data_IF_518030865231
#
_entry.id   IF_518030865231
#
_cell.length_a   1.000
_cell.length_b   1.000
_cell.length_c   1.000
_cell.angle_alpha   90.00
_cell.angle_beta   90.00
_cell.angle_gamma   90.00
#
_symmetry.space_group_name_H-M   'P 1'
#
loop_
_entity.id
_entity.type
_entity.pdbx_description
1 polymer ?
#
# COMPACT_ATOMS: atom_id res chain seq x y z
N UNK A 1 -25.32 13.88 -55.08
CA UNK A 1 -24.47 13.65 -53.80
C UNK A 1 -24.20 12.65 -53.52
N UNK A 2 -23.07 12.39 -54.05
CA UNK A 2 -22.50 10.52 -53.83
C UNK A 2 -21.89 10.37 -52.17
N UNK A 3 -22.32 9.48 -51.33
CA UNK A 3 -21.40 9.31 -50.03
C UNK A 3 -20.72 8.00 -50.84
N UNK A 4 -19.32 7.92 -49.68
CA UNK A 4 -18.51 7.27 -50.45
C UNK A 4 -18.75 5.66 -49.26
N UNK A 5 -18.17 4.93 -50.21
CA UNK A 5 -18.17 3.39 -49.48
C UNK A 5 -17.22 3.33 -48.75
N UNK A 6 -17.46 2.96 -47.76
CA UNK A 6 -16.29 2.07 -46.73
C UNK A 6 -15.80 0.92 -47.80
N UNK A 7 -14.40 0.63 -47.37
CA UNK A 7 -13.75 -1.18 -47.73
C UNK A 7 -13.79 -1.61 -46.75
N UNK A 8 -14.07 -2.91 -47.12
CA UNK A 8 -13.92 -3.66 -45.51
C UNK A 8 -12.47 -4.57 -45.72
N UNK A 9 -11.67 -4.44 -44.52
CA UNK A 9 -10.39 -4.96 -45.18
C UNK A 9 -10.25 -6.47 -44.20
N UNK A 10 -10.10 -7.42 -45.11
CA UNK A 10 -9.99 -8.84 -44.73
C UNK A 10 -8.16 -8.98 -43.49
N UNK A 11 -9.03 -9.64 -42.88
CA UNK A 11 -8.15 -10.28 -41.62
C UNK A 11 -7.83 -11.33 -42.04
N UNK A 12 -6.30 -11.86 -42.90
CA UNK A 12 -5.49 -13.45 -42.98
C UNK A 12 -5.10 -13.85 -41.76
N UNK A 13 -5.97 -15.48 -41.45
CA UNK A 13 -5.39 -16.32 -40.21
C UNK A 13 -3.90 -16.57 -40.31
N UNK A 14 -3.20 -16.31 -39.22
CA UNK A 14 -2.12 -16.65 -38.83
C UNK A 14 -2.09 -18.21 -38.35
N UNK A 15 -1.10 -18.87 -39.66
CA UNK A 15 -1.28 -20.59 -38.89
C UNK A 15 -0.37 -20.94 -37.90
N UNK A 16 -0.21 -21.87 -36.96
CA UNK A 16 -0.08 -22.26 -35.99
C UNK A 16 1.46 -22.76 -36.51
N UNK A 17 2.89 -22.22 -35.79
CA UNK A 17 3.73 -22.55 -35.99
C UNK A 17 4.59 -24.09 -35.20
N UNK A 18 5.03 -25.36 -35.95
CA UNK A 18 4.90 -26.46 -35.35
C UNK A 18 6.06 -26.78 -33.45
N UNK A 19 5.87 -27.00 -32.55
CA UNK A 19 6.96 -26.92 -31.50
C UNK A 19 7.71 -28.35 -31.59
N UNK A 20 9.07 -27.72 -32.39
CA UNK A 20 10.08 -29.04 -32.41
C UNK A 20 10.34 -29.64 -30.94
N UNK A 21 9.99 -30.98 -30.35
CA UNK A 21 10.68 -31.07 -29.07
C UNK A 21 12.13 -31.75 -29.54
N UNK A 22 13.15 -30.91 -28.45
CA UNK A 22 14.53 -31.71 -28.18
C UNK A 22 14.49 -32.01 -27.01
N UNK A 23 14.98 -33.32 -27.23
CA UNK A 23 15.54 -34.17 -26.03
C UNK A 23 16.85 -34.28 -25.89
N UNK A 24 17.56 -33.06 -24.55
CA UNK A 24 18.71 -33.16 -24.27
C UNK A 24 18.53 -33.91 -22.56
N UNK A 25 19.26 -35.15 -23.00
CA UNK A 25 19.53 -36.02 -21.81
C UNK A 25 21.18 -35.82 -21.31
N UNK A 26 20.72 -34.93 -19.81
CA UNK A 26 21.80 -34.81 -19.23
C UNK A 26 22.18 -35.30 -17.93
N UNK A 27 22.86 -36.65 -17.88
CA UNK A 27 23.15 -37.24 -16.46
C UNK A 27 23.99 -36.44 -15.61
N UNK A 28 23.31 -36.64 -14.54
CA UNK A 28 24.43 -35.61 -13.03
C UNK A 28 24.36 -36.85 -12.50
N UNK A 29 25.86 -37.14 -11.86
CA UNK A 29 26.41 -38.21 -11.16
C UNK A 29 26.47 -37.95 -10.00
N UNK A 30 25.91 -38.52 -8.74
CA UNK A 30 26.14 -38.42 -7.88
C UNK A 30 27.36 -38.64 -7.02
N UNK A 31 27.60 -37.80 -6.05
CA UNK A 31 28.74 -37.76 -5.56
C UNK A 31 28.53 -37.77 -3.70
N UNK A 32 28.74 -39.02 -3.09
CA UNK A 32 28.23 -39.25 -1.65
C UNK A 32 29.60 -39.24 -1.23
N UNK A 33 29.85 -37.86 -0.02
CA UNK A 33 31.30 -37.94 0.70
C UNK A 33 30.74 -38.36 2.19
N UNK A 34 31.17 -39.36 2.65
CA UNK A 34 30.99 -39.92 3.91
C UNK A 34 32.21 -39.12 4.81
N UNK A 35 31.97 -38.87 6.19
CA UNK A 35 32.61 -38.14 6.97
C UNK A 35 31.98 -38.04 8.28
N UNK A 36 32.04 -38.91 9.37
CA UNK A 36 32.61 -39.10 10.34
C UNK A 36 32.49 -38.44 11.53
N UNK A 37 31.94 -39.26 12.41
CA UNK A 37 31.85 -38.34 13.98
C UNK A 37 32.97 -38.91 14.98
N UNK A 38 33.14 -37.71 15.71
CA UNK A 38 34.17 -37.90 16.93
C UNK A 38 33.49 -37.77 18.00
N UNK A 39 33.02 -38.12 18.79
CA UNK A 39 32.51 -38.39 20.26
C UNK A 39 33.75 -37.53 21.33
N UNK A 40 33.86 -36.68 21.63
CA UNK A 40 34.62 -36.88 22.98
C UNK A 40 33.76 -36.15 24.56
N UNK A 41 33.90 -37.42 25.12
CA UNK A 41 33.27 -36.87 27.08
C UNK A 41 34.81 -36.90 27.53
N UNK A 42 33.99 -35.83 27.87
CA UNK A 42 35.16 -36.24 29.84
C UNK A 42 34.07 -35.86 31.05
N UNK A 43 34.56 -36.21 31.76
CA UNK A 43 33.70 -36.42 33.14
C UNK A 43 33.96 -34.84 34.09
N UNK A 44 33.24 -34.78 34.99
CA UNK A 44 33.69 -34.61 36.52
C UNK A 44 34.86 -34.01 37.45
N UNK A 45 34.80 -33.01 37.91
CA UNK A 45 34.47 -33.04 39.10
C UNK A 45 33.91 -32.53 40.52
N UNK A 46 33.68 -32.42 42.00
CA UNK A 46 32.99 -32.00 42.62
C UNK A 46 33.30 -30.73 43.48
N UNK A 47 32.30 -30.85 44.41
CA UNK A 47 32.30 -30.28 45.54
C UNK A 47 32.53 -28.83 45.99
N UNK A 48 31.46 -28.21 46.48
CA UNK A 48 31.33 -27.12 47.46
C UNK A 48 30.33 -26.34 47.87
N UNK A 49 29.63 -27.13 49.22
CA UNK A 49 28.89 -26.37 49.83
C UNK A 49 29.29 -25.35 50.27
N UNK A 50 28.69 -23.82 49.96
CA UNK A 50 28.59 -23.00 50.67
C UNK A 50 26.87 -22.61 50.67
N UNK A 51 26.42 -22.45 52.31
CA UNK A 51 25.33 -22.30 52.67
C UNK A 51 25.50 -20.57 52.82
N UNK A 52 24.76 -19.59 52.07
CA UNK A 52 24.38 -18.47 52.19
C UNK A 52 23.00 -18.16 52.50
N UNK A 53 22.97 -17.14 53.24
CA UNK A 53 21.91 -16.89 53.82
C UNK A 53 20.75 -16.60 52.94
N UNK A 54 19.52 -16.99 53.57
CA UNK A 54 17.75 -16.65 53.16
C UNK A 54 18.06 -14.73 53.15
N UNK A 55 17.83 -13.94 52.24
CA UNK A 55 17.05 -13.08 51.92
C UNK A 55 16.15 -12.93 51.44
N UNK A 56 15.15 -12.58 52.28
CA UNK A 56 13.88 -12.29 52.19
C UNK A 56 13.75 -11.25 50.86
N UNK A 57 12.64 -12.25 49.68
CA UNK A 57 12.29 -10.95 48.60
C UNK A 57 11.34 -9.79 49.45
N UNK A 58 12.68 -8.44 48.86
CA UNK A 58 11.78 -7.61 48.91
C UNK A 58 10.72 -6.96 48.09
N UNK A 59 9.32 -6.54 48.41
CA UNK A 59 8.35 -6.29 47.95
C UNK A 59 8.69 -5.43 46.64
N UNK A 60 8.85 -5.57 45.54
CA UNK A 60 9.01 -5.01 44.01
C UNK A 60 8.05 -4.42 43.74
N UNK A 61 7.88 -3.93 44.10
CA UNK A 61 6.67 -2.40 43.45
C UNK A 61 6.50 -2.89 42.20
N UNK A 62 5.31 -3.83 41.62
CA UNK A 62 5.26 -4.06 40.07
C UNK A 62 4.92 -2.27 39.65
N UNK A 63 6.04 -2.09 38.77
CA UNK A 63 6.20 -1.28 37.82
C UNK A 63 4.53 -0.93 36.66
N UNK A 64 3.91 -0.28 37.05
CA UNK A 64 2.42 -0.23 36.14
C UNK A 64 2.91 0.22 35.03
N UNK A 65 2.62 -0.70 34.16
CA UNK A 65 2.89 -0.61 32.70
C UNK A 65 2.67 0.84 31.85
N UNK A 66 3.59 1.48 31.70
CA UNK A 66 2.96 2.45 31.12
C UNK A 66 2.99 2.40 29.59
N UNK A 67 1.34 2.58 29.91
CA UNK A 67 0.54 2.75 28.52
C UNK A 67 1.10 3.75 27.60
N UNK A 68 1.71 3.49 27.02
CA UNK A 68 2.13 4.95 25.73
C UNK A 68 0.86 5.14 25.02
N UNK A 69 -0.17 6.02 25.84
CA UNK A 69 -1.13 6.17 25.48
C UNK A 69 -1.20 6.81 23.90
N UNK A 70 -1.94 6.14 23.12
CA UNK A 70 -1.84 6.43 21.62
C UNK A 70 -3.48 6.88 22.01
N UNK A 71 -3.20 8.36 21.75
CA UNK A 71 -4.10 9.17 21.79
C UNK A 71 -5.24 8.66 20.88
N UNK A 72 -6.12 8.25 21.42
CA UNK A 72 -7.50 7.94 20.31
C UNK A 72 -8.07 9.16 19.88
N UNK A 73 -7.95 9.69 19.80
CA UNK A 73 -8.61 11.08 19.41
C UNK A 73 -10.66 10.33 19.11
N UNK A 74 -11.40 10.72 20.59
CA UNK A 74 -12.37 10.68 20.65
C UNK A 74 -13.57 10.89 19.17
N UNK A 75 -13.71 9.94 18.11
CA UNK A 75 -14.61 10.53 16.62
C UNK A 75 -15.83 11.06 17.26
N UNK A 76 -16.21 12.49 16.86
CA UNK A 76 -17.29 12.53 17.40
C UNK A 76 -18.00 11.87 16.16
N UNK A 77 -19.94 11.44 16.60
CA UNK A 77 -20.64 10.69 16.07
C UNK A 77 -20.18 8.64 16.02
N UNK A 78 -20.66 8.43 15.18
CA UNK A 78 -21.50 6.89 15.43
C UNK A 78 -20.05 5.68 14.87
N UNK A 79 -19.32 6.60 14.02
CA UNK A 79 -18.60 5.88 12.77
C UNK A 79 -17.71 4.78 13.08
N UNK A 80 -17.23 4.51 14.42
CA UNK A 80 -16.68 3.30 15.32
C UNK A 80 -17.55 2.72 15.51
N UNK A 81 -18.82 2.86 15.93
CA UNK A 81 -19.69 1.49 16.07
C UNK A 81 -20.37 1.40 14.88
N UNK A 82 -20.58 1.90 14.12
CA UNK A 82 -20.93 1.39 12.79
C UNK A 82 -19.94 0.71 11.87
N UNK A 83 -18.43 0.81 12.29
CA UNK A 83 -17.66 0.44 11.48
C UNK A 83 -17.48 -1.08 12.07
N UNK A 84 -17.16 -1.13 13.63
CA UNK A 84 -17.62 -2.14 14.27
C UNK A 84 -18.37 -3.73 13.49
N UNK A 85 -19.57 -2.87 13.66
CA UNK A 85 -21.13 -3.43 13.29
C UNK A 85 -20.49 -4.11 12.02
N UNK A 86 -20.31 -3.26 11.18
CA UNK A 86 -19.93 -3.72 9.24
C UNK A 86 -18.72 -4.95 9.19
N UNK A 87 -17.69 -4.62 10.27
CA UNK A 87 -16.80 -5.52 10.48
C UNK A 87 -16.98 -7.41 10.97
N UNK A 88 -17.98 -7.06 12.07
CA UNK A 88 -18.64 -8.08 12.12
C UNK A 88 -19.02 -9.49 10.86
N UNK A 89 -19.71 -8.47 10.44
CA UNK A 89 -20.59 -8.87 8.97
C UNK A 89 -19.36 -8.96 7.54
N UNK A 90 -18.32 -8.66 7.61
CA UNK A 90 -17.26 -9.00 6.14
C UNK A 90 -16.48 -10.45 6.56
N UNK A 91 -16.76 -11.04 5.71
CA UNK A 91 -16.05 -11.94 4.81
C UNK A 91 -14.34 -11.79 4.29
N UNK A 92 -13.99 -11.08 5.57
CA UNK A 92 -12.73 -10.52 5.16
C UNK A 92 -12.16 -9.99 6.50
N UNK A 93 -11.26 -8.96 6.03
CA UNK A 93 -10.12 -8.60 6.84
C UNK A 93 -10.62 -6.75 6.26
N UNK A 94 -10.80 -5.78 7.07
CA UNK A 94 -10.25 -4.24 6.71
C UNK A 94 -9.81 -3.70 7.34
N UNK A 95 -9.05 -2.43 7.49
CA UNK A 95 -8.75 -1.56 7.82
C UNK A 95 -9.19 -0.40 6.93
N UNK A 96 -9.41 0.60 7.51
CA UNK A 96 -10.19 2.16 7.61
C UNK A 96 -8.93 3.02 8.23
N UNK A 97 -8.49 4.26 8.43
CA UNK A 97 -7.80 5.33 8.20
C UNK A 97 -8.64 6.31 7.64
N UNK A 98 -8.58 7.46 8.43
CA UNK A 98 -9.01 8.61 8.46
C UNK A 98 -8.14 10.02 8.94
N UNK A 99 -8.35 11.28 8.46
CA UNK A 99 -7.18 12.25 9.24
C UNK A 99 -7.95 13.73 8.56
N UNK A 100 -7.80 14.74 8.53
CA UNK A 100 -7.98 15.56 7.96
C UNK A 100 -6.66 16.25 7.71
N UNK A 101 -6.78 16.82 5.78
CA UNK A 101 -5.46 17.45 5.25
C UNK A 101 -5.00 18.17 5.99
N UNK A 102 -3.51 17.72 6.17
CA UNK A 102 -3.03 19.16 6.79
C UNK A 102 -2.50 18.67 7.84
N UNK A 103 -3.81 17.99 8.58
CA UNK A 103 -3.49 17.80 10.15
C UNK A 103 -2.60 16.58 10.87
N UNK A 104 -2.55 16.54 11.88
CA UNK A 104 -1.99 15.80 12.87
C UNK A 104 -2.60 14.15 13.13
N UNK A 105 -3.29 14.23 13.77
CA UNK A 105 -4.22 13.24 14.18
C UNK A 105 -4.87 12.62 13.19
N UNK A 106 -5.45 11.26 13.70
CA UNK A 106 -5.76 10.35 12.63
C UNK A 106 -6.45 9.01 13.93
N UNK A 107 -7.55 8.64 13.17
CA UNK A 107 -8.24 7.71 13.18
C UNK A 107 -8.14 6.45 12.36
N UNK A 108 -7.74 5.19 13.11
CA UNK A 108 -8.00 3.61 12.53
C UNK A 108 -9.25 3.07 13.06
N UNK A 109 -9.49 2.17 12.21
CA UNK A 109 -10.31 1.11 12.77
C UNK A 109 -10.21 -0.08 11.80
N UNK A 110 -10.22 -1.02 12.72
CA UNK A 110 -10.35 -2.31 11.61
C UNK A 110 -8.92 -3.14 11.61
N UNK A 111 -8.84 -4.41 11.63
CA UNK A 111 -8.16 -5.28 11.87
C UNK A 111 -6.13 -5.10 10.70
N UNK A 112 -7.12 -4.46 9.71
CA UNK A 112 -5.88 -4.48 8.70
C UNK A 112 -4.71 -3.33 8.87
N UNK A 113 -3.49 -3.80 9.09
CA UNK A 113 -2.29 -2.65 9.91
C UNK A 113 -1.22 -2.47 8.82
N UNK A 114 -1.09 -2.93 7.61
CA UNK A 114 -0.11 -3.06 6.75
C UNK A 114 -0.26 -4.14 5.57
N UNK A 115 0.83 -4.23 4.55
CA UNK A 115 0.61 -4.66 3.57
C UNK A 115 2.09 -4.17 2.26
N UNK A 116 1.92 -4.83 1.17
CA UNK A 116 2.53 -4.43 0.29
C UNK A 116 1.33 -3.35 -0.51
N UNK A 117 2.27 -2.25 -0.80
CA UNK A 117 1.53 -0.80 -1.17
C UNK A 117 1.05 -1.10 -2.86
N UNK A 118 0.92 -2.07 -3.38
CA UNK A 118 1.06 -1.78 -4.89
C UNK A 118 0.96 -0.66 -5.90
N UNK A 119 -0.38 -0.43 -6.38
CA UNK A 119 -0.13 0.56 -7.36
C UNK A 119 -0.82 1.72 -6.86
N UNK A 120 -0.64 1.99 -5.48
CA UNK A 120 -0.99 2.68 -4.66
C UNK A 120 0.58 3.78 -4.70
N UNK A 121 1.55 3.37 -4.65
CA UNK A 121 2.90 3.39 -4.76
C UNK A 121 3.06 4.54 -5.93
N UNK A 122 2.06 4.05 -6.85
CA UNK A 122 2.50 5.10 -8.15
C UNK A 122 2.44 7.04 -7.61
N UNK A 123 1.31 7.08 -6.84
CA UNK A 123 1.27 8.67 -6.71
C UNK A 123 2.77 9.27 -6.44
N UNK A 124 3.22 8.72 -5.03
CA UNK A 124 4.70 9.27 -4.87
C UNK A 124 5.71 8.78 -6.10
N UNK A 125 5.34 7.74 -7.02
CA UNK A 125 6.73 7.80 -8.08
C UNK A 125 6.15 9.12 -8.75
N UNK A 126 5.49 9.19 -9.36
CA UNK A 126 5.02 10.21 -10.40
C UNK A 126 5.06 11.26 -9.48
N UNK A 127 5.05 11.82 -8.31
CA UNK A 127 5.53 13.47 -7.50
C UNK A 127 6.63 13.76 -7.70
N UNK A 128 7.46 12.70 -7.81
CA UNK A 128 8.83 12.09 -7.52
C UNK A 128 9.74 12.38 -8.72
N UNK A 129 8.95 12.27 -10.00
CA UNK A 129 9.44 12.20 -11.36
C UNK A 129 8.78 13.98 -11.94
N UNK A 130 7.80 14.39 -10.88
CA UNK A 130 7.37 15.24 -11.79
C UNK A 130 7.96 16.70 -10.83
N UNK A 131 8.29 16.44 -9.49
CA UNK A 131 9.85 17.03 -9.17
C UNK A 131 11.16 17.18 -9.21
N UNK A 132 11.45 16.70 -10.27
CA UNK A 132 12.59 16.58 -11.07
C UNK A 132 12.48 16.88 -12.17
N UNK A 133 11.53 16.75 -12.55
CA UNK A 133 10.98 17.46 -14.42
C UNK A 133 10.28 18.71 -14.24
N UNK A 134 10.75 19.90 -13.36
CA UNK A 134 10.74 20.47 -12.84
C UNK A 134 9.00 21.42 -12.76
N UNK A 135 8.03 20.29 -12.21
CA UNK A 135 6.90 20.56 -12.27
C UNK A 135 5.91 20.00 -13.37
N UNK A 136 6.96 19.84 -14.17
CA UNK A 136 6.02 19.19 -15.78
C UNK A 136 5.35 17.76 -15.73
N UNK A 137 4.09 17.86 -15.93
CA UNK A 137 2.99 16.72 -16.20
C UNK A 137 3.25 16.02 -17.30
N UNK A 138 3.78 14.75 -17.58
CA UNK A 138 4.33 13.87 -18.75
C UNK A 138 3.32 12.92 -19.29
N UNK A 139 3.66 12.14 -20.05
CA UNK A 139 2.28 11.37 -20.65
C UNK A 139 2.01 9.73 -19.60
N UNK A 140 3.16 9.55 -19.30
CA UNK A 140 3.51 8.19 -18.59
C UNK A 140 3.03 8.61 -17.03
N UNK A 141 3.05 9.92 -16.72
CA UNK A 141 2.45 10.58 -15.39
C UNK A 141 0.93 10.31 -16.03
N UNK A 142 0.15 10.74 -16.72
CA UNK A 142 -1.01 10.56 -16.97
C UNK A 142 -1.73 9.61 -17.22
N UNK A 143 -0.65 8.22 -17.96
CA UNK A 143 -1.35 6.89 -17.78
C UNK A 143 -1.07 5.97 -16.56
N UNK A 144 -0.32 6.57 -15.89
CA UNK A 144 -0.09 5.62 -14.17
C UNK A 144 -1.11 6.15 -13.66
N UNK A 145 -1.69 7.34 -13.82
CA UNK A 145 -2.38 7.94 -12.49
C UNK A 145 -3.64 7.08 -12.92
N UNK A 146 -4.17 7.63 -13.80
CA UNK A 146 -5.54 7.38 -14.83
C UNK A 146 -5.97 6.00 -15.24
N UNK A 147 -4.95 5.29 -15.67
CA UNK A 147 -5.06 3.79 -15.97
C UNK A 147 -4.04 2.95 -15.26
N UNK A 148 -3.62 3.65 -14.35
CA UNK A 148 -2.99 2.63 -13.26
C UNK A 148 -1.56 1.67 -13.98
N UNK A 149 -1.36 2.07 -15.24
CA UNK A 149 -0.36 1.05 -16.31
C UNK A 149 1.04 0.79 -15.90
N UNK A 150 1.24 -0.71 -15.46
CA UNK A 150 3.10 -1.21 -14.95
C UNK A 150 4.10 -0.49 -15.65
N UNK A 151 3.58 -0.74 -17.09
CA UNK A 151 4.62 -0.29 -18.14
C UNK A 151 5.14 0.89 -18.01
N UNK A 152 3.89 2.14 -18.04
CA UNK A 152 4.42 3.48 -17.99
C UNK A 152 4.90 3.50 -16.94
N UNK A 153 4.46 2.97 -15.41
CA UNK A 153 5.18 3.52 -13.63
C UNK A 153 6.68 2.46 -14.34
N UNK A 154 7.06 1.74 -15.15
CA UNK A 154 8.81 1.07 -15.50
C UNK A 154 9.27 2.37 -15.74
N UNK A 155 8.59 3.04 -16.70
CA UNK A 155 9.64 4.62 -17.16
C UNK A 155 9.52 5.33 -16.23
N UNK A 156 8.42 5.64 -15.49
CA UNK A 156 8.65 7.02 -14.28
C UNK A 156 10.11 6.24 -13.16
N UNK A 157 9.88 4.80 -13.34
CA UNK A 157 10.98 4.88 -12.46
C UNK A 157 12.24 4.74 -12.91
N UNK A 158 12.77 3.92 -13.61
CA UNK A 158 13.36 4.32 -14.55
C UNK A 158 14.13 5.69 -14.74
N UNK A 159 13.26 6.48 -15.07
CA UNK A 159 13.42 8.29 -15.31
C UNK A 159 14.30 8.27 -14.08
N UNK A 160 14.07 8.44 -13.13
CA UNK A 160 14.65 8.35 -11.76
C UNK A 160 16.19 8.24 -11.37
N UNK A 161 16.58 7.04 -12.99
CA UNK A 161 18.07 6.92 -12.12
C UNK A 161 18.57 5.31 -12.34
N UNK A 162 18.77 5.08 -11.33
CA UNK A 162 19.14 3.79 -10.80
C UNK A 162 18.39 2.92 -9.91
N UNK A 163 18.02 1.42 -9.51
CA UNK A 163 16.69 1.72 -9.01
C UNK A 163 17.30 1.96 -7.60
N UNK A 164 18.06 2.08 -6.72
CA UNK A 164 18.23 2.71 -5.95
C UNK A 164 18.45 4.64 -6.08
N UNK A 165 18.66 5.24 -6.78
CA UNK A 165 18.56 6.73 -7.25
C UNK A 165 16.79 6.86 -6.88
N UNK A 166 15.85 6.07 -7.51
CA UNK A 166 14.38 5.99 -7.64
C UNK A 166 13.78 5.92 -6.42
N UNK A 167 14.58 4.81 -5.51
CA UNK A 167 13.56 4.50 -4.26
C UNK A 167 13.98 5.60 -3.16
N UNK A 168 15.38 5.89 -3.36
CA UNK A 168 15.86 7.64 -2.53
C UNK A 168 15.33 8.19 -3.13
N UNK A 169 14.67 8.60 -4.00
CA UNK A 169 13.43 9.85 -4.20
C UNK A 169 12.36 9.72 -4.24
N UNK A 170 11.88 8.56 -4.13
CA UNK A 170 10.60 8.24 -4.17
C UNK A 170 10.09 8.50 -2.47
N UNK A 171 10.91 7.55 -1.70
CA UNK A 171 11.00 7.58 -0.32
C UNK A 171 11.35 9.36 0.16
N UNK A 172 12.29 10.15 -0.06
CA UNK A 172 11.96 11.48 -0.01
C UNK A 172 10.55 12.67 -0.73
N UNK A 173 10.01 11.92 -1.54
CA UNK A 173 8.41 12.47 -1.68
C UNK A 173 7.77 12.03 -0.31
N UNK A 174 7.52 11.00 -0.19
CA UNK A 174 7.11 9.95 1.23
C UNK A 174 7.26 11.12 2.40
N UNK A 175 8.25 11.43 2.48
CA UNK A 175 9.14 12.19 3.98
C UNK A 175 8.79 13.28 3.56
N UNK A 176 8.36 14.56 2.39
CA UNK A 176 7.64 15.60 2.64
C UNK A 176 6.55 15.85 2.92
N UNK A 177 5.94 14.56 2.31
CA UNK A 177 4.40 13.84 2.57
C UNK A 177 3.87 13.52 4.05
N UNK A 178 5.19 13.61 4.92
CA UNK A 178 4.65 13.10 6.41
C UNK A 178 4.98 11.78 6.53
N UNK A 179 5.30 10.92 5.58
CA UNK A 179 5.48 9.69 5.73
C UNK A 179 7.22 9.40 6.16
N UNK A 180 7.59 9.67 7.73
CA UNK A 180 9.01 9.44 8.40
C UNK A 180 9.41 7.90 8.42
N UNK A 181 8.39 7.17 8.22
CA UNK A 181 9.04 5.35 8.26
C UNK A 181 8.94 4.57 6.93
N UNK A 182 8.47 4.46 5.98
CA UNK A 182 8.23 4.14 4.64
C UNK A 182 9.24 4.32 4.22
N UNK A 183 10.36 3.06 3.72
CA UNK A 183 11.34 3.11 2.88
C UNK A 183 10.89 2.38 1.81
N UNK A 184 11.13 2.92 0.61
CA UNK A 184 10.82 2.62 -0.92
C UNK A 184 11.87 1.50 -0.77
N UNK A 185 11.64 0.10 -1.53
CA UNK A 185 12.44 -0.80 -1.81
C UNK A 185 12.98 -0.64 -2.99
N UNK A 186 14.41 -0.84 -2.90
CA UNK A 186 14.92 -0.84 -4.93
C UNK A 186 15.34 -2.37 -5.16
N UNK A 187 15.10 -3.39 -4.38
CA UNK A 187 14.97 -4.74 -5.00
C UNK A 187 14.01 -5.39 -4.75
N UNK A 188 13.67 -6.53 -5.74
CA UNK A 188 12.59 -7.02 -6.25
C UNK A 188 12.70 -8.28 -5.37
N UNK A 189 11.93 -8.87 -4.34
CA UNK A 189 11.68 -9.56 -3.81
C UNK A 189 10.78 -10.58 -4.29
N UNK A 190 9.66 -10.36 -5.75
CA UNK A 190 9.00 -10.91 -6.66
C UNK A 190 9.62 -10.69 -8.45
N UNK A 191 10.39 -11.56 -8.72
CA UNK A 191 10.45 -11.51 -10.32
C UNK A 191 9.52 -9.99 -11.50
N UNK A 192 8.29 -10.96 -10.70
CA UNK A 192 7.32 -10.91 -11.93
C UNK A 192 6.96 -8.94 -11.04
N UNK A 193 7.40 -8.41 -10.27
CA UNK A 193 6.67 -7.19 -9.73
C UNK A 193 7.99 -5.69 -9.66
N UNK A 194 7.65 -4.78 -10.12
CA UNK A 194 8.42 -3.54 -9.52
C UNK A 194 8.90 -3.74 -8.68
N UNK A 195 10.16 -2.66 -8.11
CA UNK A 195 9.99 -3.10 -6.24
C UNK A 195 9.27 -1.67 -5.96
N UNK A 196 8.87 -1.23 -6.41
CA UNK A 196 7.87 0.02 -5.66
C UNK A 196 6.71 -0.68 -5.69
N UNK A 197 6.41 -1.31 -6.07
CA UNK A 197 4.91 -1.81 -5.92
C UNK A 197 4.84 -2.75 -4.73
N UNK A 198 5.85 -3.25 -4.92
CA UNK A 198 6.24 -4.40 -3.40
C UNK A 198 6.47 -3.82 -2.02
N UNK A 199 6.93 -2.74 -1.62
CA UNK A 199 7.51 -2.11 -0.73
C UNK A 199 6.09 -2.19 0.14
N UNK A 200 6.18 -2.43 1.14
CA UNK A 200 5.68 -2.83 2.48
C UNK A 200 4.96 -1.07 2.78
N UNK A 201 3.44 -1.11 3.26
CA UNK A 201 2.96 0.23 3.35
C UNK A 201 2.40 0.16 4.83
N UNK A 202 2.28 0.44 5.70
CA UNK A 202 1.41 0.78 6.76
C UNK A 202 0.28 1.31 6.47
N UNK A 203 -0.80 1.48 6.91
CA UNK A 203 -1.89 2.13 6.88
C UNK A 203 -1.63 3.01 7.02
N UNK A 204 -1.24 3.46 8.08
CA UNK A 204 -0.96 4.68 9.08
C UNK A 204 -0.44 5.52 8.25
N UNK A 205 0.75 5.31 7.76
CA UNK A 205 1.89 5.90 7.41
C UNK A 205 1.36 6.37 5.71
N UNK A 206 0.61 5.58 5.08
CA UNK A 206 0.36 5.83 4.03
C UNK A 206 -1.27 7.15 4.26
N UNK A 207 -1.97 7.10 5.24
CA UNK A 207 -2.88 8.02 5.35
C UNK A 207 -1.78 9.31 5.79
N UNK A 208 -0.98 9.26 6.36
CA UNK A 208 -0.22 10.38 6.57
C UNK A 208 0.56 11.30 5.21
N UNK A 209 0.77 10.19 4.65
CA UNK A 209 1.28 10.98 3.12
C UNK A 209 0.50 11.07 2.07
N UNK A 210 -0.85 10.38 2.26
CA UNK A 210 -2.12 11.31 1.44
C UNK A 210 -3.18 12.24 2.47
N UNK A 211 -3.07 13.05 3.68
CA UNK A 211 -3.19 13.94 4.01
C UNK A 211 -2.68 15.20 3.51
N UNK A 212 -1.23 15.10 3.15
CA UNK A 212 -0.18 16.03 2.82
C UNK A 212 -0.28 16.14 1.60
N UNK A 213 -0.91 15.36 0.79
CA UNK A 213 -0.71 15.30 -1.25
C UNK A 213 -0.93 16.63 -1.13
N UNK A 214 -1.84 17.64 -0.82
CA UNK A 214 -2.83 18.54 -1.24
C UNK A 214 -1.36 19.48 -0.72
N UNK A 215 -0.38 19.55 0.04
CA UNK A 215 0.20 20.63 0.83
C UNK A 215 1.87 20.55 -0.07
N UNK A 216 1.88 19.42 -0.91
CA UNK A 216 3.12 19.39 -1.55
C UNK A 216 3.51 20.30 -2.86
N UNK A 217 4.76 20.90 -3.23
CA UNK A 217 4.51 21.57 -4.14
C UNK A 217 4.24 20.99 -5.62
N UNK A 218 3.31 21.49 -6.36
CA UNK A 218 2.89 21.16 -7.54
C UNK A 218 1.58 20.01 -7.87
N UNK A 219 0.95 19.75 -6.69
CA UNK A 219 0.31 18.48 -6.40
C UNK A 219 -0.96 18.56 -7.23
N UNK A 220 -1.19 19.99 -7.34
CA UNK A 220 -2.34 19.83 -7.92
C UNK A 220 -2.84 19.56 -9.06
N UNK A 221 -1.81 19.34 -10.11
CA UNK A 221 -1.79 18.80 -11.26
C UNK A 221 -1.69 17.52 -11.31
N UNK A 222 -0.98 16.49 -10.54
CA UNK A 222 -1.41 15.37 -10.04
C UNK A 222 -2.86 14.89 -9.24
N UNK A 223 -3.27 15.56 -8.35
CA UNK A 223 -4.96 15.39 -8.00
C UNK A 223 -5.53 15.53 -9.11
N UNK A 224 -5.60 16.84 -10.03
CA UNK A 224 -6.18 16.67 -11.00
C UNK A 224 -6.35 15.04 -12.24
N UNK A 225 -5.49 14.62 -12.17
CA UNK A 225 -5.47 13.23 -12.63
C UNK A 225 -5.86 12.41 -11.66
N UNK A 226 -6.00 11.84 -9.86
CA UNK A 226 -6.68 11.27 -9.44
C UNK A 226 -8.17 11.08 -9.56
N UNK A 227 -8.42 12.28 -10.42
CA UNK A 227 -9.94 12.31 -10.61
C UNK A 227 -10.77 11.85 -12.04
N UNK A 228 -9.30 11.77 -12.70
CA UNK A 228 -9.82 10.70 -14.24
C UNK A 228 -9.58 9.32 -14.25
N UNK A 229 -9.59 8.94 -13.13
CA UNK A 229 -9.23 6.97 -13.17
C UNK A 229 -10.37 6.27 -13.62
N UNK A 230 -9.80 5.34 -15.02
CA UNK A 230 -10.37 4.75 -15.68
C UNK A 230 -11.73 4.24 -15.08
N UNK A 231 -12.67 3.91 -15.84
CA UNK A 231 -13.69 3.13 -15.48
C UNK A 231 -14.21 1.79 -14.75
N UNK A 232 -12.92 0.81 -14.99
CA UNK A 232 -12.86 -0.44 -14.58
C UNK A 232 -12.00 -0.40 -13.17
N UNK A 233 -11.73 0.84 -12.53
CA UNK A 233 -11.08 1.27 -11.18
C UNK A 233 -12.28 2.19 -10.31
N UNK A 234 -14.15 2.04 -10.67
CA UNK A 234 -14.58 3.01 -10.37
C UNK A 234 -15.34 2.38 -9.48
N UNK A 235 -14.74 2.17 -8.27
CA UNK A 235 -15.52 1.38 -7.52
C UNK A 235 -14.37 2.01 -5.77
N UNK A 236 -15.23 1.67 -4.91
CA UNK A 236 -14.83 2.07 -3.66
C UNK A 236 -14.57 3.60 -3.56
N UNK A 237 -13.90 4.23 -3.13
CA UNK A 237 -14.00 6.62 -2.83
C UNK A 237 -14.07 6.73 -4.09
N UNK A 238 -14.40 5.58 -5.77
CA UNK A 238 -14.87 6.33 -6.76
C UNK A 238 -16.31 6.73 -6.37
N UNK A 239 -16.80 5.87 -5.83
CA UNK A 239 -18.37 6.74 -5.63
C UNK A 239 -18.81 7.39 -4.74
N UNK A 240 -18.02 8.17 -4.10
CA UNK A 240 -18.31 9.18 -3.20
C UNK A 240 -18.09 10.37 -4.23
N UNK A 241 -18.73 11.50 -4.37
CA UNK A 241 -18.31 12.67 -4.78
C UNK A 241 -17.26 13.43 -4.55
N UNK A 242 -16.51 14.62 -5.22
CA UNK A 242 -15.64 15.41 -4.76
C UNK A 242 -14.44 14.75 -3.98
N UNK A 243 -13.92 13.65 -5.06
CA UNK A 243 -12.97 12.58 -4.36
C UNK A 243 -11.82 12.71 -5.43
N UNK A 244 -11.06 12.74 -4.98
CA UNK A 244 -9.47 12.27 -5.74
C UNK A 244 -8.89 10.82 -4.99
N UNK A 245 -8.55 10.24 -5.94
CA UNK A 245 -8.07 8.60 -5.35
C UNK A 245 -7.07 7.76 -6.14
N UNK A 246 -6.44 6.85 -5.60
CA UNK A 246 -5.72 5.99 -6.42
C UNK A 246 -6.26 4.48 -5.72
N UNK A 247 -6.63 3.55 -6.41
CA UNK A 247 -6.16 2.09 -6.19
C UNK A 247 -4.88 1.13 -6.50
N UNK A 248 -4.36 0.63 -5.87
CA UNK A 248 -3.81 -1.08 -6.25
C UNK A 248 -4.15 -1.84 -5.30
N UNK A 249 -3.87 -2.95 -6.23
CA UNK A 249 -4.13 -4.39 -5.78
C UNK A 249 -3.20 -5.33 -6.41
N UNK A 250 -3.11 -6.62 -5.66
CA UNK A 250 -2.25 -7.94 -6.46
C UNK A 250 -2.50 -8.91 -5.06
N UNK A 251 -1.63 -9.95 -5.61
CA UNK A 251 -1.73 -11.53 -4.63
C UNK A 251 -0.60 -11.26 -3.68
N UNK A 252 -1.10 -12.01 -2.62
CA UNK A 252 0.35 -13.01 -1.98
C UNK A 252 0.63 -13.77 -2.83
N UNK A 253 1.20 -14.83 -2.10
CA UNK A 253 2.13 -15.95 -2.51
C UNK A 253 1.24 -17.03 -2.67
N UNK A 254 0.10 -16.82 -1.92
CA UNK A 254 -1.11 -17.95 -2.03
C UNK A 254 -2.32 -17.45 -3.21
N UNK A 255 -2.16 -16.78 -3.74
CA UNK A 255 -2.96 -15.83 -4.79
C UNK A 255 -4.07 -15.22 -4.11
N UNK A 256 -3.90 -14.79 -3.04
CA UNK A 256 -5.40 -14.31 -2.42
C UNK A 256 -4.84 -12.61 -2.50
N UNK A 257 -5.80 -11.63 -2.93
CA UNK A 257 -5.98 -10.27 -3.38
C UNK A 257 -5.88 -9.70 -1.88
N UNK A 258 -5.13 -8.71 -1.66
CA UNK A 258 -5.00 -7.69 -0.61
C UNK A 258 -5.45 -6.20 -2.12
N UNK A 259 -6.24 -5.53 -1.34
CA UNK A 259 -6.60 -4.46 -2.58
C UNK A 259 -6.68 -3.16 -1.33
N UNK A 260 -6.27 -1.88 -1.83
CA UNK A 260 -6.03 -0.78 -1.07
C UNK A 260 -6.60 0.06 -2.22
N UNK A 261 -6.70 1.28 -1.00
CA UNK A 261 -7.34 2.21 -1.90
C UNK A 261 -7.31 3.74 -1.15
N UNK A 262 -6.74 4.53 -1.62
CA UNK A 262 -7.03 5.61 -0.55
C UNK A 262 -7.20 7.33 -1.55
N UNK A 263 -7.52 7.50 -0.81
CA UNK A 263 -8.18 8.69 -1.63
C UNK A 263 -8.33 10.58 -0.34
N UNK A 264 -9.07 11.57 -1.15
CA UNK A 264 -9.29 13.23 -1.02
C UNK A 264 -10.38 13.24 -1.03
N UNK A 265 -11.67 13.53 0.53
CA UNK A 265 -12.53 14.21 -0.38
C UNK A 265 -12.69 15.22 0.21
N UNK A 266 -13.47 16.08 -0.61
CA UNK A 266 -13.64 18.00 -0.30
C UNK A 266 -14.58 17.29 0.02
N UNK A 267 -14.78 18.13 1.63
CA UNK A 267 -16.31 18.73 2.41
C UNK A 267 -17.12 19.83 2.99
N UNK A 268 -17.72 19.78 2.93
CA UNK A 268 -17.91 22.05 3.00
C UNK A 268 -17.24 22.02 4.50
N UNK A 269 -16.43 21.41 5.77
CA UNK A 269 -15.49 22.01 6.41
C UNK A 269 -13.93 21.57 6.12
N UNK A 270 -13.90 21.33 4.78
CA UNK A 270 -12.09 21.31 4.19
C UNK A 270 -12.03 19.66 3.91
N UNK A 271 -10.89 19.44 3.63
CA UNK A 271 -10.63 18.19 2.99
C UNK A 271 -9.85 17.21 3.63
N UNK A 272 -10.64 16.15 3.49
CA UNK A 272 -10.64 14.89 4.23
C UNK A 272 -9.83 13.38 3.73
N UNK A 273 -8.43 13.12 4.24
CA UNK A 273 -7.94 11.94 3.86
C UNK A 273 -8.25 10.70 4.38
N UNK A 274 -8.53 9.62 3.32
CA UNK A 274 -8.96 8.42 3.46
C UNK A 274 -8.23 7.27 3.13
N UNK A 275 -7.53 6.61 4.27
CA UNK A 275 -7.14 5.07 3.49
C UNK A 275 -7.58 4.25 3.79
N UNK A 276 -7.87 2.94 3.16
CA UNK A 276 -8.39 1.58 3.13
C UNK A 276 -7.58 0.67 2.57
N UNK A 277 -7.63 -0.80 3.39
CA UNK A 277 -7.33 -1.98 2.63
C UNK A 277 -7.89 -3.04 3.03
N UNK A 278 -8.18 -3.98 2.37
CA UNK A 278 -9.20 -5.00 2.26
C UNK A 278 -8.37 -6.29 1.98
N UNK A 279 -8.87 -7.83 2.53
CA UNK A 279 -8.28 -9.00 1.99
C UNK A 279 -9.77 -9.82 2.35
N UNK A 280 -10.49 -10.64 1.10
CA UNK A 280 -11.63 -11.14 1.82
C UNK A 280 -10.75 -12.54 1.79
N UNK A 281 -11.60 -13.68 3.02
CA UNK A 281 -11.25 -14.56 3.21
C UNK A 281 -11.66 -15.99 1.26
N UNK A 282 -12.31 -15.32 0.57
CA UNK A 282 -12.34 -16.09 -0.44
C UNK A 282 -10.78 -15.75 -1.44
N UNK A 283 -10.05 -14.86 -0.77
CA UNK A 283 -8.79 -14.42 -1.95
C UNK A 283 -9.08 -13.73 -3.12
N UNK A 284 -10.61 -13.33 -3.55
CA UNK A 284 -10.78 -12.68 -4.89
C UNK A 284 -10.76 -11.36 -4.99
N UNK A 285 -10.16 -10.95 -6.11
CA UNK A 285 -10.40 -9.47 -6.49
C UNK A 285 -11.57 -9.15 -6.30
N UNK A 286 -12.38 -9.45 -6.51
CA UNK A 286 -14.04 -8.81 -6.67
C UNK A 286 -14.62 -9.13 -5.20
N UNK A 287 -14.22 -9.73 -4.30
CA UNK A 287 -14.96 -10.09 -2.97
C UNK A 287 -13.69 -8.62 -2.19
N UNK A 288 -12.95 -8.65 -2.63
CA UNK A 288 -12.05 -7.65 -1.91
C UNK A 288 -12.24 -6.44 -2.51
N UNK A 289 -12.79 -5.93 -3.77
CA UNK A 289 -13.13 -4.35 -3.45
C UNK A 289 -14.57 -4.36 -3.55
N UNK A 290 -15.53 -4.95 -3.04
CA UNK A 290 -16.52 -5.15 -2.74
C UNK A 290 -16.48 -4.73 -0.92
N UNK A 291 -15.23 -5.65 -0.32
CA UNK A 291 -15.21 -5.09 0.83
C UNK A 291 -15.03 -3.45 1.12
N UNK A 292 -14.12 -3.01 0.27
CA UNK A 292 -13.67 -1.75 0.15
C UNK A 292 -14.97 -0.56 -0.11
N UNK A 293 -15.48 -0.75 -1.32
CA UNK A 293 -16.76 -0.41 -1.59
C UNK A 293 -17.71 0.39 -0.29
N UNK A 294 -18.09 -1.17 0.37
CA UNK A 294 -18.77 -0.91 1.66
C UNK A 294 -18.42 -0.34 2.46
N UNK A 295 -16.92 -0.55 2.98
CA UNK A 295 -16.27 0.91 3.83
C UNK A 295 -15.88 1.78 3.24
N UNK A 296 -16.00 2.09 2.02
CA UNK A 296 -16.42 4.03 1.61
C UNK A 296 -17.62 4.11 1.66
N UNK A 297 -18.44 3.74 1.54
CA UNK A 297 -20.36 3.68 1.76
C UNK A 297 -20.36 4.20 2.89
N UNK A 298 -19.65 3.11 3.82
CA UNK A 298 -19.57 3.72 5.52
C UNK A 298 -18.86 5.10 5.82
N UNK A 299 -18.28 5.41 5.05
CA UNK A 299 -17.21 6.49 5.39
C UNK A 299 -18.37 7.30 4.64
N UNK A 300 -18.57 7.56 3.55
CA UNK A 300 -19.72 8.73 2.73
C UNK A 300 -21.06 8.78 4.32
N UNK A 301 -21.21 8.08 4.61
CA UNK A 301 -22.47 8.19 5.57
C UNK A 301 -22.26 8.82 6.83
N UNK A 302 -21.03 8.95 7.10
CA UNK A 302 -19.92 9.64 8.07
C UNK A 302 -19.53 11.07 7.98
N UNK A 303 -19.16 11.63 6.53
CA UNK A 303 -18.68 12.60 6.36
C UNK A 303 -19.00 13.85 6.94
N UNK A 304 -20.21 13.91 7.46
CA UNK A 304 -20.93 14.94 8.31
C UNK A 304 -19.47 15.32 9.92
N UNK A 305 -19.82 14.25 10.32
CA UNK A 305 -18.59 13.99 11.48
C UNK A 305 -17.42 14.03 11.66
N UNK A 306 -16.89 14.24 10.04
CA UNK A 306 -14.76 14.58 9.82
C UNK A 306 -14.97 15.95 9.98
N UNK A 307 -14.00 16.22 10.90
CA UNK A 307 -13.48 17.27 10.70
C UNK A 307 -12.68 17.65 9.20
N UNK A 308 -12.72 18.69 8.42
CA UNK A 308 -11.93 18.58 6.87
C UNK A 308 -10.85 19.60 7.71
N UNK A 309 -9.91 19.56 6.66
CA UNK A 309 -8.61 20.30 7.20
C UNK A 309 -8.41 20.88 5.80
N UNK A 310 -7.17 21.32 5.81
CA UNK A 310 -6.33 22.71 4.84
C UNK A 310 -5.24 22.15 4.54
N UNK A 311 -4.23 22.45 4.02
CA UNK A 311 -2.97 22.91 3.99
C UNK A 311 -3.02 24.40 4.72
N UNK A 312 -1.71 24.12 5.78
CA UNK A 312 -1.14 25.96 5.71
C UNK A 312 -0.36 26.59 5.03
N UNK A 313 -1.57 27.08 4.25
CA UNK A 313 -0.51 28.27 3.70
C UNK A 313 0.83 28.73 3.53
N UNK A 314 1.83 28.08 3.12
CA UNK A 314 3.30 28.38 3.60
C UNK A 314 3.08 30.18 3.89
N UNK A 315 3.86 30.67 5.05
CA UNK A 315 4.74 31.21 5.30
C UNK A 315 5.60 31.47 4.37
#
# INVERSE_FOLDING_TARGET
>A
VHAPRARLVEAHPVSPGAMTTDRGSGRYRAARLLGAAACIALAAACSGNSVAPMVSPSSEAAAKPVTTGSVVAALPGTLAADFMSLQANLNGHAGLAIMPVGGDQMVTLGDWTTGPAWATMKVPLALAVQAANSGTITPSMTTVMTESDNSSGDVLWQALGSADAAAKAVTAVLRQGGDQKTTVSSSRTRADLPPYLQTGWALTDQLRFVSHIPCLPNADAMLALMIKVAWNQQWGLAKLDNTQFKSGWGTDTNGNYLIRQFGIITTSSGQVAVAIAAQANSGTLDAGTQIVTKVSDLVSKHLDEQVGGTCAKGR
#
